data_IF_159105535716
#
_entry.id   IF_159105535716
#
_cell.length_a   1.000
_cell.length_b   1.000
_cell.length_c   1.000
_cell.angle_alpha   90.00
_cell.angle_beta   90.00
_cell.angle_gamma   90.00
#
_symmetry.space_group_name_H-M   'P 1'
#
loop_
_entity.id
_entity.type
_entity.pdbx_description
1 polymer ?
#
# COMPACT_ATOMS: atom_id res chain seq x y z
N UNK A 1 0.21 11.42 -9.30
CA UNK A 1 0.36 11.67 -7.90
C UNK A 1 1.69 12.47 -8.27
N UNK A 2 1.78 13.67 -8.28
CA UNK A 2 2.88 14.16 -8.37
C UNK A 2 3.22 15.56 -7.05
N UNK A 3 3.95 15.81 -6.55
CA UNK A 3 4.10 16.75 -5.40
C UNK A 3 4.75 16.40 -4.17
N UNK A 4 4.44 17.17 -2.88
CA UNK A 4 4.86 16.78 -2.00
C UNK A 4 3.37 15.54 -1.19
N UNK A 5 4.15 14.92 0.21
CA UNK A 5 2.95 13.99 0.90
C UNK A 5 2.12 14.68 1.56
N UNK A 6 0.48 14.72 1.39
CA UNK A 6 -0.32 15.08 1.95
C UNK A 6 -0.85 14.10 3.53
N UNK A 7 -1.37 14.45 4.08
CA UNK A 7 -1.90 14.01 5.54
C UNK A 7 -2.89 12.81 4.60
N UNK A 8 -3.21 11.71 5.39
CA UNK A 8 -4.10 10.81 4.89
C UNK A 8 -3.24 9.55 3.82
N UNK A 9 -2.42 10.08 3.32
CA UNK A 9 -1.57 9.05 2.22
C UNK A 9 -1.00 8.08 2.93
N UNK A 10 -0.74 7.16 1.90
CA UNK A 10 0.60 5.62 2.91
C UNK A 10 2.13 6.45 2.27
N UNK A 11 2.63 5.44 3.03
CA UNK A 11 4.36 6.42 3.06
C UNK A 11 4.90 5.10 2.95
N UNK A 12 5.61 4.78 1.86
CA UNK A 12 6.61 3.13 2.38
C UNK A 12 8.27 3.99 2.89
N UNK A 13 8.29 3.71 3.88
CA UNK A 13 9.83 3.79 5.12
C UNK A 13 10.70 2.45 4.48
N UNK A 14 11.56 3.04 3.87
CA UNK A 14 13.02 1.70 3.59
C UNK A 14 14.24 2.06 4.93
N UNK A 15 14.42 1.07 5.34
CA UNK A 15 15.51 1.83 6.33
C UNK A 15 16.90 0.79 5.53
N UNK A 16 18.33 1.49 6.02
CA UNK A 16 19.32 0.79 5.72
C UNK A 16 19.92 -0.70 5.50
N UNK A 17 18.71 -1.39 5.74
CA UNK A 17 18.72 -3.21 5.27
C UNK A 17 17.93 -3.37 4.42
N UNK A 18 17.46 -2.42 3.78
CA UNK A 18 16.30 -2.46 2.71
C UNK A 18 14.75 -3.33 3.28
N UNK A 19 14.66 -3.26 3.99
CA UNK A 19 13.62 -3.48 5.10
C UNK A 19 12.21 -2.04 5.11
N UNK A 20 10.76 -2.75 4.68
CA UNK A 20 9.83 -2.20 4.49
C UNK A 20 8.66 -1.96 5.58
N UNK A 21 8.35 -0.79 5.56
CA UNK A 21 7.38 -0.23 6.42
C UNK A 21 6.15 0.36 5.40
N UNK A 22 5.24 -0.31 5.40
CA UNK A 22 3.92 0.79 5.25
C UNK A 22 3.04 1.47 6.42
N UNK A 23 3.39 3.01 6.25
CA UNK A 23 2.66 3.42 7.09
C UNK A 23 1.61 4.66 6.47
N UNK A 24 0.65 4.92 7.47
CA UNK A 24 -0.26 6.02 7.15
C UNK A 24 -0.25 7.30 7.87
N UNK A 25 -0.23 8.25 6.78
CA UNK A 25 -0.14 9.32 7.56
C UNK A 25 -0.59 10.55 8.22
N UNK A 26 -0.70 10.43 9.52
CA UNK A 26 -1.65 11.73 9.87
C UNK A 26 -0.64 12.78 11.07
N UNK A 27 -1.35 13.89 11.32
CA UNK A 27 -0.14 14.81 11.88
C UNK A 27 0.03 14.67 13.18
N UNK A 28 -0.73 13.64 14.17
CA UNK A 28 -0.15 13.53 15.80
C UNK A 28 0.20 11.87 15.18
N UNK A 29 0.89 11.30 14.25
CA UNK A 29 1.54 9.83 14.09
C UNK A 29 3.06 9.91 13.98
N UNK A 30 3.45 8.83 14.63
CA UNK A 30 4.82 8.60 14.51
C UNK A 30 5.12 7.03 14.05
N UNK A 31 6.08 6.97 13.41
CA UNK A 31 6.37 5.62 13.35
C UNK A 31 7.59 4.81 13.95
N UNK A 32 7.07 3.99 14.89
CA UNK A 32 8.20 4.05 15.47
C UNK A 32 8.90 2.54 15.14
N UNK A 33 10.17 2.24 15.82
CA UNK A 33 11.25 1.42 15.65
C UNK A 33 11.91 1.29 16.70
N UNK A 34 12.82 -0.12 16.47
CA UNK A 34 13.78 -0.21 17.64
C UNK A 34 14.81 0.68 17.79
N UNK A 35 14.53 1.86 16.59
CA UNK A 35 16.01 2.46 16.18
C UNK A 35 15.06 3.69 16.07
N UNK A 36 14.14 4.50 17.54
CA UNK A 36 13.67 5.65 17.88
C UNK A 36 12.36 5.77 16.93
N UNK A 37 11.78 6.84 16.52
CA UNK A 37 10.57 6.89 16.00
C UNK A 37 11.02 8.10 15.13
N UNK A 38 9.84 8.39 13.93
CA UNK A 38 10.04 9.32 13.21
C UNK A 38 8.79 9.74 13.32
N UNK A 39 8.60 11.42 13.54
CA UNK A 39 7.02 12.09 13.26
C UNK A 39 6.51 12.11 12.07
N UNK A 40 5.41 11.22 11.69
CA UNK A 40 4.58 12.19 10.18
C UNK A 40 4.54 13.28 9.71
N UNK A 41 5.01 14.27 10.73
CA UNK A 41 5.01 16.21 10.41
C UNK A 41 6.24 15.85 9.38
N UNK A 42 7.60 15.31 9.95
CA UNK A 42 9.16 14.97 9.16
C UNK A 42 8.87 14.35 7.50
N UNK A 43 7.76 13.88 7.22
CA UNK A 43 7.07 13.65 5.95
C UNK A 43 6.20 14.18 5.25
N UNK A 44 5.09 14.75 6.08
CA UNK A 44 4.47 15.39 5.40
C UNK A 44 4.52 16.92 5.38
N UNK A 45 4.39 16.96 3.90
CA UNK A 45 4.83 18.57 3.05
C UNK A 45 6.46 18.15 2.30
N UNK A 46 7.07 16.89 2.39
CA UNK A 46 7.75 16.72 1.71
C UNK A 46 7.70 15.92 0.47
N UNK A 47 8.95 15.92 -0.21
CA UNK A 47 8.98 15.08 -1.77
C UNK A 47 9.21 13.51 -1.62
N UNK A 48 8.36 12.94 -2.02
CA UNK A 48 9.20 11.40 -2.18
C UNK A 48 10.42 11.54 -2.75
N UNK A 49 11.26 10.23 -2.07
CA UNK A 49 12.62 10.19 -1.78
C UNK A 49 13.82 10.62 -1.14
N UNK A 50 12.76 12.03 -0.16
CA UNK A 50 13.97 13.22 0.54
C UNK A 50 13.82 11.60 1.69
N UNK A 51 15.32 11.65 2.27
CA UNK A 51 15.63 10.86 3.61
C UNK A 51 15.06 11.59 4.71
N UNK A 52 14.37 11.14 5.81
CA UNK A 52 14.14 11.32 7.40
C UNK A 52 15.07 10.28 8.10
N UNK A 53 15.19 11.37 9.20
CA UNK A 53 16.02 10.60 10.34
C UNK A 53 15.31 10.00 11.55
N UNK A 54 15.43 9.28 12.72
CA UNK A 54 14.68 9.04 13.63
C UNK A 54 15.46 9.61 14.75
N UNK A 55 14.78 9.38 15.69
CA UNK A 55 15.08 10.30 17.17
C UNK A 55 16.69 9.25 17.44
N UNK A 56 16.84 8.10 16.95
CA UNK A 56 17.86 7.78 17.12
C UNK A 56 18.82 7.53 16.15
N UNK A 57 18.69 8.34 14.90
CA UNK A 57 19.91 8.92 13.99
C UNK A 57 19.54 7.62 12.86
N UNK A 58 18.32 6.83 12.87
CA UNK A 58 18.11 6.13 11.86
C UNK A 58 17.79 6.83 10.73
N UNK A 59 18.39 6.25 9.40
CA UNK A 59 17.91 7.08 8.05
C UNK A 59 16.67 5.49 7.51
N UNK A 60 15.98 6.80 6.90
CA UNK A 60 15.08 5.82 6.13
C UNK A 60 14.54 6.81 4.88
N UNK A 61 14.68 6.08 3.34
CA UNK A 61 13.74 6.58 2.41
C UNK A 61 12.78 6.68 2.68
N UNK A 62 11.64 7.67 2.25
CA UNK A 62 10.30 7.65 2.41
C UNK A 62 9.97 7.64 0.68
N UNK A 63 9.54 6.55 0.16
CA UNK A 63 8.63 6.91 -1.13
C UNK A 63 7.04 6.56 -1.16
N UNK A 64 6.26 6.88 -1.79
CA UNK A 64 5.20 6.76 -2.16
C UNK A 64 4.78 4.84 -2.71
N UNK A 65 3.42 4.24 -2.20
CA UNK A 65 4.00 2.79 -2.28
C UNK A 65 3.50 2.53 -3.84
N UNK A 66 3.89 1.41 -4.57
CA UNK A 66 3.55 0.78 -5.59
C UNK A 66 2.05 0.08 -5.18
N UNK A 67 1.30 -0.75 -5.72
CA UNK A 67 0.34 -1.31 -5.98
C UNK A 67 1.08 -2.65 -5.66
N UNK A 68 1.79 -2.96 -5.86
CA UNK A 68 3.31 -4.29 -5.20
C UNK A 68 3.41 -3.96 -4.17
N UNK A 69 4.04 -2.54 -3.80
CA UNK A 69 3.87 -2.84 -2.32
C UNK A 69 2.89 -2.81 -0.85
N UNK A 70 2.09 -2.07 -1.69
CA UNK A 70 0.81 -2.24 -0.90
C UNK A 70 -0.43 -3.66 -0.34
N UNK A 71 0.22 -4.57 -1.96
CA UNK A 71 -0.53 -5.48 -1.66
C UNK A 71 0.55 -6.46 -0.39
N UNK A 72 1.98 -6.56 -0.76
CA UNK A 72 2.72 -7.08 0.48
C UNK A 72 2.73 -7.04 1.60
N UNK A 73 2.68 -5.49 1.90
CA UNK A 73 3.04 -4.89 2.83
C UNK A 73 1.25 -4.45 3.90
N UNK A 74 0.48 -4.86 3.13
CA UNK A 74 -0.85 -4.34 3.75
C UNK A 74 -1.02 -5.39 5.02
N UNK A 75 -1.79 -4.98 5.96
CA UNK A 75 -2.20 -5.62 6.77
C UNK A 75 -3.28 -6.91 7.12
N UNK A 76 -2.82 -8.11 7.20
CA UNK A 76 -3.02 -9.45 6.56
C UNK A 76 -4.56 -10.12 7.48
N UNK A 77 -5.54 -9.60 7.26
CA UNK A 77 -6.66 -10.61 7.70
C UNK A 77 -6.78 -11.75 7.09
N UNK A 78 -6.66 -11.63 5.63
CA UNK A 78 -7.17 -12.71 5.07
C UNK A 78 -5.70 -13.36 4.34
N UNK A 79 -5.73 -14.32 3.47
CA UNK A 79 -4.60 -14.73 2.49
C UNK A 79 -4.64 -14.03 1.43
N UNK A 80 -3.27 -13.47 1.06
CA UNK A 80 -2.95 -12.31 -0.13
C UNK A 80 -2.68 -13.34 -1.40
N UNK A 81 -3.38 -13.04 -2.52
CA UNK A 81 -2.75 -13.08 -3.83
C UNK A 81 -1.69 -12.40 -3.88
N UNK A 82 -0.56 -12.96 -4.50
CA UNK A 82 0.62 -12.54 -4.70
C UNK A 82 1.00 -11.72 -6.10
N UNK A 83 1.76 -10.47 -5.82
CA UNK A 83 2.02 -10.02 -7.54
C UNK A 83 1.91 -11.08 -8.32
N UNK A 84 2.98 -11.77 -8.12
CA UNK A 84 3.81 -12.43 -9.29
C UNK A 84 2.38 -13.34 -9.80
N UNK A 85 0.75 -13.84 -9.53
CA UNK A 85 -0.21 -14.42 -9.90
C UNK A 85 -0.79 -13.28 -10.20
N UNK A 86 -1.35 -11.94 -9.83
CA UNK A 86 -2.05 -11.20 -10.08
C UNK A 86 -2.31 -10.61 -11.14
N UNK A 87 -1.10 -10.48 -11.94
CA UNK A 87 -1.02 -10.38 -12.95
C UNK A 87 -1.28 -10.94 -13.97
N UNK A 88 -0.76 -12.96 -14.27
CA UNK A 88 -1.29 -13.56 -14.84
C UNK A 88 -2.59 -13.65 -14.74
N UNK A 89 -3.60 -13.45 -13.61
CA UNK A 89 -4.92 -13.07 -13.81
C UNK A 89 -5.38 -12.50 -14.38
N UNK A 90 -5.02 -11.40 -14.28
CA UNK A 90 -5.74 -10.01 -15.05
C UNK A 90 -5.45 -10.70 -16.89
N UNK A 91 -4.68 -10.82 -17.23
CA UNK A 91 -3.82 -11.09 -18.61
C UNK A 91 -4.76 -12.57 -19.62
N UNK A 92 -5.24 -13.44 -18.23
CA UNK A 92 -6.10 -14.55 -18.43
C UNK A 92 -7.45 -14.16 -18.39
N UNK A 93 -7.95 -13.53 -17.55
CA UNK A 93 -8.64 -12.85 -17.41
C UNK A 93 -9.66 -12.08 -18.05
N UNK A 94 -8.46 -11.38 -19.36
CA UNK A 94 -8.46 -10.24 -20.34
C UNK A 94 -9.95 -9.18 -19.11
N UNK A 95 -8.51 -8.83 -18.42
CA UNK A 95 -9.61 -7.59 -17.98
C UNK A 95 -8.47 -6.32 -18.49
N UNK A 96 -10.05 -5.45 -18.90
CA UNK A 96 -9.50 -3.76 -20.03
C UNK A 96 -10.22 -2.98 -19.04
N UNK A 97 -9.98 -2.05 -19.56
CA UNK A 97 -10.68 -0.02 -19.06
C UNK A 97 -11.94 -0.73 -19.53
N UNK A 98 -13.06 -0.83 -18.41
CA UNK A 98 -14.54 -0.86 -19.00
C UNK A 98 -14.91 -2.56 -18.36
N UNK A 99 -13.62 -2.72 -18.32
CA UNK A 99 -14.94 -4.60 -18.05
C UNK A 99 -15.59 -4.39 -17.03
N UNK A 100 -16.83 -5.39 -16.93
CA UNK A 100 -17.38 -5.58 -15.71
C UNK A 100 -17.26 -6.85 -15.56
N UNK A 101 -16.71 -6.81 -14.03
CA UNK A 101 -16.59 -8.07 -13.15
C UNK A 101 -17.29 -8.31 -12.22
N UNK A 102 -17.69 -9.70 -11.64
CA UNK A 102 -17.75 -10.11 -10.80
C UNK A 102 -17.22 -11.06 -10.26
N UNK A 103 -17.00 -10.84 -8.97
CA UNK A 103 -15.76 -11.41 -8.23
C UNK A 103 -16.43 -12.09 -6.52
N UNK A 104 -16.12 -13.25 -6.46
CA UNK A 104 -16.77 -13.86 -4.99
C UNK A 104 -15.62 -14.45 -3.92
N UNK A 105 -15.68 -14.08 -3.13
CA UNK A 105 -14.96 -14.22 -2.16
C UNK A 105 -13.27 -12.99 -2.10
N UNK A 106 -13.89 -11.69 -1.86
CA UNK A 106 -13.19 -11.14 -1.95
C UNK A 106 -11.86 -10.92 -1.49
N UNK A 107 -11.79 -11.18 -0.08
CA UNK A 107 -10.94 -11.24 0.60
C UNK A 107 -10.07 -10.10 1.12
N UNK A 108 -8.60 -10.20 0.97
CA UNK A 108 -8.10 -9.23 1.77
C UNK A 108 -8.23 -8.11 0.24
N UNK A 109 -8.68 -8.15 -1.28
CA UNK A 109 -8.83 -7.08 -2.12
C UNK A 109 -8.03 -6.82 -3.02
N UNK A 110 -6.83 -7.97 -3.11
CA UNK A 110 -5.69 -7.92 -3.47
C UNK A 110 -6.09 -7.97 -5.17
N UNK A 111 -6.51 -8.34 -5.54
CA UNK A 111 -7.39 -8.87 -6.96
C UNK A 111 -7.95 -7.70 -7.27
N UNK A 112 -9.41 -7.19 -6.80
CA UNK A 112 -10.28 -6.24 -7.13
C UNK A 112 -9.72 -4.95 -7.06
N UNK A 113 -8.33 -4.64 -6.05
CA UNK A 113 -7.27 -3.75 -6.26
C UNK A 113 -6.89 -3.64 -7.84
N UNK A 114 -6.14 -4.92 -8.05
CA UNK A 114 -5.35 -4.96 -9.07
C UNK A 114 -6.60 -4.61 -10.55
N UNK A 115 -7.31 -5.47 -10.95
CA UNK A 115 -8.39 -5.04 -11.70
C UNK A 115 -8.76 -3.37 -11.81
N UNK A 116 -9.11 -3.21 -10.51
CA UNK A 116 -9.94 -1.53 -10.82
C UNK A 116 -8.40 -0.96 -11.11
N UNK A 117 -7.24 -0.78 -10.55
CA UNK A 117 -5.76 -0.23 -11.25
C UNK A 117 -5.91 -0.48 -12.97
N UNK A 118 -6.53 -1.33 -13.56
CA UNK A 118 -6.34 -1.74 -14.66
C UNK A 118 -7.90 -0.96 -15.70
N UNK A 119 -8.80 -0.07 -14.52
CA UNK A 119 -9.82 0.44 -15.01
C UNK A 119 -11.01 -0.48 -15.14
N UNK A 120 -11.24 -1.07 -14.26
CA UNK A 120 -12.59 -2.33 -14.62
C UNK A 120 -13.60 -1.75 -13.50
N UNK A 121 -14.64 -2.20 -13.45
CA UNK A 121 -15.74 -2.02 -12.78
C UNK A 121 -15.85 -3.61 -12.00
N UNK A 122 -15.82 -3.68 -10.50
CA UNK A 122 -15.74 -4.52 -9.58
C UNK A 122 -17.14 -4.82 -8.99
N UNK A 123 -18.01 -5.64 -9.06
CA UNK A 123 -19.29 -6.10 -8.41
C UNK A 123 -18.61 -7.42 -7.59
N UNK A 124 -17.96 -7.07 -5.97
CA UNK A 124 -17.78 -8.21 -5.33
C UNK A 124 -18.71 -8.77 -4.16
N UNK A 125 -18.66 -9.94 -3.57
CA UNK A 125 -19.41 -10.45 -2.59
C UNK A 125 -18.20 -11.16 -1.86
N UNK A 126 -18.36 -10.92 -0.43
CA UNK A 126 -17.79 -11.36 0.80
C UNK A 126 -18.39 -11.72 1.88
N UNK A 127 -18.18 -13.25 2.35
CA UNK A 127 -19.26 -14.17 3.24
C UNK A 127 -18.67 -13.52 4.72
N UNK A 128 -17.48 -13.12 4.79
CA UNK A 128 -16.88 -12.74 6.04
C UNK A 128 -16.68 -11.67 6.12
N UNK A 129 -17.12 -11.14 7.15
CA UNK A 129 -17.43 -9.46 7.58
C UNK A 129 -16.58 -8.92 8.12
N UNK A 130 -15.44 -10.04 8.58
CA UNK A 130 -14.10 -9.57 9.50
C UNK A 130 -12.97 -9.11 8.37
N UNK A 131 -13.67 -8.97 6.95
CA UNK A 131 -12.85 -8.63 5.21
C UNK A 131 -13.80 -7.55 5.12
N UNK A 132 -14.40 -7.04 5.19
CA UNK A 132 -15.77 -5.93 4.40
C UNK A 132 -15.21 -4.56 5.06
#
# INVERSE_FOLDING_TARGET
>A
MSGVFAEGEKALFIDSKQRRYLIQLNKEGEFHSHAGFVPHTSVIGTLPGQPVESTKGSKYIVLRPTLEDFVIEMPRGAQVIYPKDLAPMCMIGDIYPGARVFETGVGSGALSMTMLRYGAHITGLELREDFM
#
